data_IF_728937821230
#
_entry.id   IF_728937821230
#
_cell.length_a   1.000
_cell.length_b   1.000
_cell.length_c   1.000
_cell.angle_alpha   90.00
_cell.angle_beta   90.00
_cell.angle_gamma   90.00
#
_symmetry.space_group_name_H-M   'P 1'
#
loop_
_entity.id
_entity.type
_entity.pdbx_description
1 polymer ?
#
# COMPACT_ATOMS: atom_id res chain seq x y z
N UNK A 1 -8.08 -10.99 -15.24
CA UNK A 1 -7.66 -10.54 -14.12
C UNK A 1 -6.50 -11.48 -13.22
N UNK A 2 -5.21 -10.49 -12.69
CA UNK A 2 -4.39 -10.95 -11.88
C UNK A 2 -4.60 -10.61 -10.53
N UNK A 3 -3.72 -11.12 -9.44
CA UNK A 3 -4.21 -10.70 -7.82
C UNK A 3 -2.70 -11.10 -7.85
N UNK A 4 -2.13 -10.04 -7.19
CA UNK A 4 -0.48 -10.12 -6.81
C UNK A 4 -0.47 -9.76 -5.25
N UNK A 5 -0.10 -10.28 -4.21
CA UNK A 5 0.13 -10.40 -2.72
C UNK A 5 1.42 -9.78 -2.86
N UNK A 6 1.65 -8.58 -2.13
CA UNK A 6 3.31 -8.78 -1.27
C UNK A 6 3.17 -8.64 -0.10
N UNK A 7 3.79 -9.25 0.47
CA UNK A 7 4.31 -9.40 1.77
C UNK A 7 5.58 -9.26 2.16
N UNK A 8 6.19 -9.19 3.74
CA UNK A 8 7.50 -8.91 4.19
C UNK A 8 7.66 -9.31 5.78
N UNK A 9 8.42 -9.84 6.14
CA UNK A 9 8.76 -10.13 7.67
C UNK A 9 8.82 -8.78 8.61
N UNK A 10 8.99 -7.68 8.13
CA UNK A 10 8.73 -6.66 9.11
C UNK A 10 8.41 -5.32 8.52
N UNK A 11 8.60 -4.29 8.90
CA UNK A 11 8.51 -2.44 8.49
C UNK A 11 9.97 -2.34 7.95
N UNK A 12 9.09 -0.98 6.81
CA UNK A 12 10.46 -0.42 6.26
C UNK A 12 11.23 -1.29 5.22
N UNK A 13 11.18 -2.91 5.25
CA UNK A 13 11.75 -3.46 4.31
C UNK A 13 11.66 -3.54 2.35
N UNK A 14 10.65 -2.32 2.63
CA UNK A 14 10.31 -1.94 0.90
C UNK A 14 9.40 -2.55 0.28
N UNK A 15 8.46 -3.08 1.22
CA UNK A 15 7.05 -3.34 0.56
C UNK A 15 5.99 -2.34 -0.48
N UNK A 16 6.34 -1.26 0.08
CA UNK A 16 5.61 0.08 -0.88
C UNK A 16 6.12 0.23 -1.96
N UNK A 17 7.01 0.49 -1.52
CA UNK A 17 8.35 0.56 -3.24
C UNK A 17 8.28 -0.51 -4.23
N UNK A 18 8.18 -1.80 -3.75
CA UNK A 18 7.86 -2.85 -4.40
C UNK A 18 6.89 -3.47 -4.97
N UNK A 19 5.70 -2.78 -4.11
CA UNK A 19 4.32 -2.05 -4.88
C UNK A 19 4.07 -1.54 -6.00
N UNK A 20 4.92 -0.31 -5.48
CA UNK A 20 4.95 0.83 -6.64
C UNK A 20 5.37 0.55 -7.96
N UNK A 21 6.70 -0.22 -8.05
CA UNK A 21 7.69 -0.38 -9.12
C UNK A 21 6.31 -1.71 -9.88
N UNK A 22 5.85 -2.51 -9.03
CA UNK A 22 5.28 -3.37 -10.06
C UNK A 22 3.65 -2.78 -10.62
N UNK A 23 3.10 -1.82 -10.26
CA UNK A 23 1.86 -0.78 -10.36
C UNK A 23 2.74 -0.18 -11.89
N UNK A 24 3.68 0.49 -11.56
CA UNK A 24 4.55 1.34 -12.29
C UNK A 24 3.99 0.26 -13.47
N UNK A 25 5.39 -0.49 -13.65
CA UNK A 25 5.11 -1.48 -14.85
C UNK A 25 4.06 -2.03 -15.20
N UNK A 26 3.12 -2.51 -14.44
CA UNK A 26 1.80 -2.94 -15.35
C UNK A 26 1.15 -1.42 -15.93
N UNK A 27 1.12 -0.54 -15.12
CA UNK A 27 0.29 0.60 -16.33
C UNK A 27 1.44 1.59 -17.06
N UNK A 28 2.51 0.93 -17.19
CA UNK A 28 3.47 1.22 -18.83
C UNK A 28 3.35 0.16 -19.75
N UNK A 29 2.70 -1.01 -19.11
CA UNK A 29 1.88 -1.55 -20.51
C UNK A 29 0.52 -1.22 -20.34
N UNK A 30 -0.05 -0.51 -20.63
CA UNK A 30 -1.55 0.28 -20.51
C UNK A 30 -2.59 -0.63 -19.92
N UNK A 31 -2.52 -1.41 -18.61
CA UNK A 31 -3.00 -1.90 -17.84
C UNK A 31 -3.41 -0.89 -17.04
N UNK A 32 -4.89 -1.15 -16.25
CA UNK A 32 -5.37 -0.71 -15.34
C UNK A 32 -4.79 -1.28 -14.01
N UNK A 33 -4.75 -0.53 -12.64
CA UNK A 33 -4.44 -1.39 -11.54
C UNK A 33 -5.29 -0.45 -10.25
N UNK A 34 -5.33 -1.23 -9.85
CA UNK A 34 -6.03 -1.16 -8.35
C UNK A 34 -5.01 -1.73 -7.01
N UNK A 35 -4.88 -1.03 -6.15
CA UNK A 35 -3.81 -1.26 -4.79
C UNK A 35 -5.05 -1.34 -3.65
N UNK A 36 -4.71 -1.64 -3.08
CA UNK A 36 -5.29 -2.08 -1.89
C UNK A 36 -4.38 -2.48 -0.55
N UNK A 37 -4.67 -1.54 0.62
CA UNK A 37 -3.76 -1.91 1.96
C UNK A 37 -5.16 -2.09 2.80
N UNK A 38 -4.90 -3.39 3.35
CA UNK A 38 -5.77 -3.67 4.14
C UNK A 38 -5.57 -3.07 5.82
N UNK A 39 -4.86 -2.71 5.97
CA UNK A 39 -4.50 -2.26 7.19
C UNK A 39 -3.04 -0.88 7.03
N UNK A 40 -3.66 0.03 7.60
CA UNK A 40 -1.97 0.96 7.28
C UNK A 40 -2.06 1.49 9.17
N UNK A 41 -0.77 1.58 9.46
CA UNK A 41 -0.45 1.04 11.01
C UNK A 41 0.80 2.48 11.26
N UNK A 42 0.58 3.45 11.98
CA UNK A 42 1.56 4.27 12.61
C UNK A 42 1.99 5.78 11.51
N UNK A 43 0.45 5.76 11.27
CA UNK A 43 0.30 6.81 10.43
C UNK A 43 -0.92 7.88 10.66
N UNK A 44 -1.07 8.75 11.05
CA UNK A 44 -2.33 9.86 11.70
C UNK A 44 -3.15 9.36 10.40
N UNK A 45 -4.69 10.10 11.21
CA UNK A 45 -5.46 10.54 9.99
C UNK A 45 -5.33 11.16 9.14
N UNK A 46 -5.65 11.46 8.07
CA UNK A 46 -5.25 12.58 6.77
C UNK A 46 -3.40 12.52 6.46
N UNK A 47 -2.57 12.06 7.28
CA UNK A 47 -1.55 11.86 6.77
C UNK A 47 -1.08 10.89 5.76
N UNK A 48 -0.40 11.32 4.77
CA UNK A 48 -0.29 10.44 3.22
C UNK A 48 0.37 9.00 4.01
N UNK A 49 -0.21 7.57 3.54
CA UNK A 49 0.10 6.14 3.79
C UNK A 49 0.54 5.63 2.55
N UNK A 50 0.71 4.37 3.03
CA UNK A 50 1.29 3.44 1.86
C UNK A 50 0.62 3.59 0.57
N UNK A 51 -0.38 3.97 0.34
CA UNK A 51 -1.54 3.89 -0.94
C UNK A 51 -0.74 5.17 -1.33
N UNK A 52 -0.99 6.22 -0.71
CA UNK A 52 -0.51 7.95 -1.53
C UNK A 52 0.97 7.66 -1.42
N UNK A 53 2.05 6.85 -1.09
CA UNK A 53 3.20 6.47 -1.41
C UNK A 53 2.89 5.77 -2.87
N UNK A 54 2.30 4.56 -3.09
CA UNK A 54 2.43 4.23 -4.20
C UNK A 54 1.74 5.17 -5.61
N UNK A 55 0.39 5.73 -5.25
CA UNK A 55 0.31 6.20 -6.33
C UNK A 55 1.16 7.75 -6.72
N UNK A 56 2.01 8.50 -5.65
CA UNK A 56 2.80 9.53 -5.71
C UNK A 56 4.01 8.60 -6.65
N UNK A 57 4.49 7.56 -6.72
CA UNK A 57 5.32 7.02 -7.35
C UNK A 57 4.98 6.27 -8.72
N UNK A 58 3.94 5.96 -8.43
CA UNK A 58 3.25 4.39 -9.77
C UNK A 58 2.49 5.51 -11.01
N UNK A 59 1.94 6.12 -10.33
CA UNK A 59 0.81 7.59 -10.91
C UNK A 59 -0.73 6.92 -10.75
N UNK A 60 -1.31 6.69 -11.93
CA UNK A 60 -2.91 6.34 -11.86
C UNK A 60 -2.96 5.25 -11.74
N UNK A 61 -3.51 5.09 -9.95
CA UNK A 61 -3.82 3.60 -9.40
C UNK A 61 -5.29 4.03 -8.92
N UNK A 62 -6.17 2.90 -8.97
CA UNK A 62 -7.38 2.92 -7.83
C UNK A 62 -6.50 2.53 -6.28
N UNK A 63 -7.02 3.27 -5.70
CA UNK A 63 -6.88 2.87 -3.97
C UNK A 63 -7.55 2.61 -3.13
N UNK A 64 -7.40 1.91 -2.33
CA UNK A 64 -8.40 1.23 -1.22
C UNK A 64 -7.21 0.98 0.59
N UNK A 65 -7.54 1.82 0.98
CA UNK A 65 -7.08 1.60 2.53
C UNK A 65 -8.58 1.04 3.22
N UNK A 66 -8.21 -0.19 3.90
CA UNK A 66 -9.65 -0.40 4.45
C UNK A 66 -9.37 -0.01 5.88
N UNK A 67 -8.62 -0.14 6.70
CA UNK A 67 -8.36 0.15 8.38
C UNK A 67 -6.78 0.86 8.19
N UNK A 68 -6.83 2.23 9.17
CA UNK A 68 -5.82 2.95 10.01
C UNK A 68 -6.18 2.60 11.25
N UNK A 69 -4.79 2.52 11.79
CA UNK A 69 -4.62 2.73 13.39
C UNK A 69 -3.03 3.61 13.37
N UNK A 70 -3.35 4.79 13.85
CA UNK A 70 -2.38 5.52 14.42
C UNK A 70 -1.39 5.02 15.19
N UNK A 71 -1.18 3.77 15.76
CA UNK A 71 -0.51 3.72 16.79
C UNK A 71 0.35 2.57 15.69
N UNK A 72 2.03 2.59 15.99
CA UNK A 72 2.89 2.01 14.95
C UNK A 72 3.10 0.61 15.80
N UNK A 73 2.21 -0.15 15.59
CA UNK A 73 1.99 -1.30 15.97
C UNK A 73 1.94 -2.29 14.84
N UNK A 74 2.14 -3.70 15.11
CA UNK A 74 1.27 -4.63 13.75
C UNK A 74 -0.16 -4.62 13.80
N UNK A 75 -0.72 -5.27 12.61
CA UNK A 75 -1.97 -5.06 12.42
C UNK A 75 -3.03 -5.77 13.77
N UNK A 76 -2.92 -6.64 14.15
CA UNK A 76 -3.60 -7.35 14.81
C UNK A 76 -3.42 -6.92 16.31
N UNK A 77 -2.19 -6.04 16.75
CA UNK A 77 -2.17 -5.69 17.77
C UNK A 77 -2.77 -4.32 17.97
N UNK A 78 -2.79 -3.39 16.48
CA UNK A 78 -3.15 -1.95 16.76
C UNK A 78 -4.61 -1.85 16.93
N UNK A 79 -5.46 -3.09 16.02
CA UNK A 79 -6.74 -3.47 15.82
C UNK A 79 -7.74 -3.84 17.36
N UNK A 80 -7.01 -4.53 18.38
CA UNK A 80 -7.22 -4.60 19.92
C UNK A 80 -7.61 -3.38 20.71
#
# INVERSE_FOLDING_TARGET
>A
MAILVVTGTGTEIGKTVSTAAVAAAALARGRSVAMLKPAQTGVAEGEPGDAAEVARLAGSVTLLELARYPEPLAPATAAR
#
